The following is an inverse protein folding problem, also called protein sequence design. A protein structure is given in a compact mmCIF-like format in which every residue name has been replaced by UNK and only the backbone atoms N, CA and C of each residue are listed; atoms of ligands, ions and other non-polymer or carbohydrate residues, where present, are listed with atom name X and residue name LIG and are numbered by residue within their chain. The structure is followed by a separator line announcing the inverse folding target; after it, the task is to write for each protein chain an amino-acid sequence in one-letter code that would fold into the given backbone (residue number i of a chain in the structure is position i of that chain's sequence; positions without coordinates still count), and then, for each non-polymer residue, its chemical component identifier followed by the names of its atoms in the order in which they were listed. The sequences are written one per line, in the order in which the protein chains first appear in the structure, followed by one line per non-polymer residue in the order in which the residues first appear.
data_IF_592686999348
#
_entry.id   IF_592686999348
#
_cell.length_a   1.000
_cell.length_b   1.000
_cell.length_c   1.000
_cell.angle_alpha   90.00
_cell.angle_beta   90.00
_cell.angle_gamma   90.00
#
_symmetry.space_group_name_H-M   'P 1'
#
loop_
_entity.id
_entity.type
_entity.pdbx_description
1 polymer ?
#
# COMPACT_ATOMS: atom_id res chain seq x y z
N UNK A 1 -25.40 -6.45 2.76
CA UNK A 1 -25.63 -5.05 3.08
C UNK A 1 -24.48 -4.46 4.22
N UNK A 2 -23.35 -4.02 3.98
CA UNK A 2 -22.63 -3.28 4.67
C UNK A 2 -23.16 -1.87 4.69
N UNK A 3 -24.14 -1.42 5.71
CA UNK A 3 -23.70 0.26 5.92
C UNK A 3 -22.95 0.75 5.51
N UNK A 4 -22.49 1.73 4.48
CA UNK A 4 -20.99 2.12 4.44
C UNK A 4 -21.29 3.13 5.29
N UNK A 5 -21.29 3.72 6.69
CA UNK A 5 -21.01 4.33 7.68
C UNK A 5 -19.80 5.04 7.33
N UNK A 6 -19.10 5.45 6.19
CA UNK A 6 -18.52 6.78 5.68
C UNK A 6 -19.09 7.45 7.04
N UNK A 7 -18.84 7.73 7.77
CA UNK A 7 -18.84 9.09 8.51
C UNK A 7 -18.03 10.17 8.24
N UNK A 8 -18.74 10.29 6.97
CA UNK A 8 -18.07 12.03 6.59
C UNK A 8 -18.20 12.93 7.87
N UNK A 9 -16.95 13.23 7.54
CA UNK A 9 -16.65 13.94 8.92
C UNK A 9 -16.86 15.51 7.95
N UNK A 10 -18.12 15.93 8.26
CA UNK A 10 -18.93 17.04 7.51
C UNK A 10 -18.17 18.17 8.17
N UNK A 11 -17.33 18.62 7.87
CA UNK A 11 -16.45 19.69 8.08
C UNK A 11 -16.38 20.20 6.80
N UNK A 12 -17.40 21.21 5.86
CA UNK A 12 -17.23 22.00 5.43
C UNK A 12 -18.33 22.94 5.19
N UNK A 13 -17.28 24.42 5.01
CA UNK A 13 -18.63 25.63 5.99
C UNK A 13 -18.69 25.87 4.38
N UNK A 14 -20.28 26.19 4.19
CA UNK A 14 -20.99 26.37 3.19
C UNK A 14 -21.19 28.50 3.29
N UNK A 15 -20.87 28.61 2.48
CA UNK A 15 -21.00 30.29 1.90
C UNK A 15 -21.74 30.35 0.81
N UNK A 16 -23.20 30.33 1.32
CA UNK A 16 -23.97 30.86 -0.06
C UNK A 16 -25.54 31.97 0.06
N UNK A 17 -24.71 32.70 0.12
CA UNK A 17 -26.07 33.74 0.13
C UNK A 17 -27.04 34.01 -0.73
N UNK A 18 -28.60 33.37 -0.59
CA UNK A 18 -29.51 33.37 -0.74
C UNK A 18 -31.14 33.44 -0.01
N UNK A 19 -31.76 34.63 0.01
CA UNK A 19 -32.82 34.97 0.70
C UNK A 19 -34.59 33.54 0.41
N UNK A 20 -34.59 33.18 1.21
CA UNK A 20 -35.77 32.58 2.08
C UNK A 20 -35.82 32.07 3.42
N UNK A 21 -36.87 32.24 3.85
CA UNK A 21 -37.05 32.38 5.59
C UNK A 21 -36.42 31.00 5.86
N UNK A 22 -35.68 31.64 7.64
CA UNK A 22 -35.10 30.66 7.96
C UNK A 22 -35.68 29.27 8.66
N UNK A 23 -35.82 28.28 7.45
CA UNK A 23 -35.98 26.81 8.26
C UNK A 23 -34.48 26.96 8.82
N UNK A 24 -34.62 26.81 10.11
CA UNK A 24 -33.84 26.72 11.60
C UNK A 24 -33.61 25.09 11.65
N UNK A 25 -33.07 24.43 10.83
CA UNK A 25 -32.44 22.97 10.54
C UNK A 25 -31.70 23.56 11.45
N UNK A 26 -32.06 22.67 12.54
CA UNK A 26 -30.60 22.44 13.62
C UNK A 26 -29.60 21.75 12.82
N UNK A 27 -28.54 22.10 12.88
CA UNK A 27 -27.13 21.66 12.43
C UNK A 27 -27.23 20.21 12.93
N UNK A 28 -27.27 19.17 12.03
CA UNK A 28 -26.91 17.95 13.00
C UNK A 28 -25.71 17.59 13.48
N UNK A 29 -26.14 17.35 14.59
CA UNK A 29 -25.49 16.97 16.16
C UNK A 29 -24.19 16.29 15.70
N UNK A 30 -23.02 16.58 16.00
CA UNK A 30 -21.31 15.94 16.25
C UNK A 30 -21.49 15.01 16.79
N UNK A 31 -20.73 14.16 16.71
CA UNK A 31 -20.10 13.39 17.51
C UNK A 31 -19.00 13.96 18.83
N UNK A 32 -19.42 13.57 19.92
CA UNK A 32 -18.05 13.89 20.84
C UNK A 32 -16.76 13.43 20.27
N UNK A 33 -15.55 14.42 21.02
CA UNK A 33 -14.20 13.76 20.89
C UNK A 33 -14.22 12.83 22.15
N UNK A 34 -14.17 11.54 21.58
CA UNK A 34 -13.86 10.31 22.80
C UNK A 34 -12.56 10.68 23.56
N UNK A 35 -12.35 9.94 24.53
CA UNK A 35 -11.02 10.28 25.57
C UNK A 35 -10.39 8.84 24.98
N UNK A 36 -9.47 8.57 24.08
CA UNK A 36 -8.88 7.36 23.51
C UNK A 36 -7.64 7.96 23.26
N UNK A 37 -6.78 7.48 22.52
CA UNK A 37 -5.63 7.78 21.86
C UNK A 37 -4.86 6.62 21.54
N UNK A 38 -4.50 6.99 20.63
CA UNK A 38 -3.54 5.62 19.77
C UNK A 38 -2.04 5.89 19.52
N UNK A 39 -1.13 4.57 19.83
CA UNK A 39 0.05 4.57 19.55
C UNK A 39 0.63 3.23 19.21
N UNK A 40 2.21 2.84 18.76
CA UNK A 40 2.67 1.98 18.30
C UNK A 40 1.78 1.52 16.70
N UNK A 41 1.34 2.09 16.30
CA UNK A 41 1.05 1.80 14.89
C UNK A 41 2.31 1.16 13.82
N UNK A 42 1.91 -0.09 13.57
CA UNK A 42 2.96 -1.01 12.58
C UNK A 42 2.32 -1.48 11.30
N UNK A 43 3.01 -1.63 10.26
CA UNK A 43 2.26 -1.80 9.01
C UNK A 43 3.99 -2.16 8.64
N UNK A 44 3.46 -3.04 7.30
CA UNK A 44 4.70 -2.98 6.55
C UNK A 44 5.24 -1.73 5.46
N UNK A 45 6.52 -1.09 5.79
CA UNK A 45 6.84 -0.02 4.95
C UNK A 45 6.48 0.06 3.44
N UNK A 46 6.22 -1.02 2.92
CA UNK A 46 6.33 -0.76 1.50
C UNK A 46 4.86 -2.12 1.30
N UNK A 47 4.17 -1.69 0.24
CA UNK A 47 2.85 -2.57 -0.30
C UNK A 47 3.01 -2.07 -1.62
N UNK A 48 2.97 -3.98 -2.09
CA UNK A 48 3.33 -3.78 -3.47
C UNK A 48 2.24 -4.27 -4.16
N UNK A 49 1.41 -3.33 -5.28
CA UNK A 49 -0.14 -3.73 -5.80
C UNK A 49 0.43 -3.72 -7.05
N UNK A 50 -0.55 -4.74 -7.45
CA UNK A 50 -0.49 -5.17 -8.93
C UNK A 50 -1.89 -4.29 -9.58
N UNK A 51 -2.49 -5.08 -11.09
CA UNK A 51 -3.39 -5.06 -11.53
C UNK A 51 -5.06 -5.71 -11.04
N UNK A 52 -4.70 -6.58 -10.38
CA UNK A 52 -6.00 -7.58 -10.26
C UNK A 52 -6.51 -8.16 -8.76
N UNK A 53 -5.20 -8.60 -8.39
CA UNK A 53 -5.46 -9.21 -7.36
C UNK A 53 -5.24 -8.13 -6.07
N UNK A 54 -7.00 -9.10 -4.68
CA UNK A 54 -6.83 -7.71 -3.69
C UNK A 54 -5.13 -8.06 -3.30
N UNK A 55 -4.62 -6.84 -2.45
CA UNK A 55 -3.47 -6.80 -1.29
C UNK A 55 -3.98 -6.51 0.17
N UNK A 56 -4.27 -7.40 0.61
CA UNK A 56 -4.26 -7.25 2.23
C UNK A 56 -2.89 -7.03 3.15
N UNK A 57 -2.81 -5.80 3.57
CA UNK A 57 -1.56 -5.55 4.54
C UNK A 57 -2.12 -5.42 5.72
N UNK A 58 -1.33 -6.80 6.92
CA UNK A 58 -1.73 -6.39 8.04
C UNK A 58 -1.31 -5.05 9.01
N UNK A 59 -1.99 -4.86 9.88
CA UNK A 59 -1.70 -3.64 10.72
C UNK A 59 -1.46 -3.84 12.14
N UNK A 60 -0.55 -3.26 13.39
CA UNK A 60 -1.19 -3.23 14.56
C UNK A 60 -1.10 -1.74 15.63
N UNK A 61 -1.87 -2.00 16.52
CA UNK A 61 -1.11 -0.37 17.32
C UNK A 61 -2.17 -0.81 18.59
N UNK A 62 -1.34 0.09 19.57
CA UNK A 62 -2.19 0.15 21.04
C UNK A 62 -3.29 1.32 21.01
N UNK A 63 -4.44 0.48 21.46
CA UNK A 63 -5.51 1.96 21.81
C UNK A 63 -5.72 2.19 23.48
N UNK A 64 -5.25 3.45 23.84
CA UNK A 64 -5.33 3.70 25.36
C UNK A 64 -7.20 4.70 25.37
N UNK A 65 -7.57 4.43 26.60
CA UNK A 65 -8.54 4.70 26.64
C UNK A 65 -8.99 5.53 28.33
N UNK A 66 -9.23 6.62 28.20
CA UNK A 66 -10.52 6.87 29.59
C UNK A 66 -11.34 6.28 30.39
N UNK A 67 -11.36 6.26 31.28
CA UNK A 67 -12.33 5.86 32.20
C UNK A 67 -13.62 5.94 31.58
N UNK A 68 -13.97 6.82 31.30
CA UNK A 68 -15.27 6.76 30.73
C UNK A 68 -16.04 6.22 29.09
N UNK A 69 -14.88 5.21 29.02
CA UNK A 69 -14.71 4.38 27.79
C UNK A 69 -15.00 3.16 27.81
N UNK A 70 -15.74 2.66 27.25
CA UNK A 70 -16.45 1.33 27.58
C UNK A 70 -15.55 0.45 26.29
N UNK A 71 -14.65 0.20 25.91
CA UNK A 71 -14.08 -0.40 24.56
C UNK A 71 -14.05 -1.75 24.22
N UNK A 72 -15.20 -2.24 25.06
CA UNK A 72 -15.16 -4.00 25.04
C UNK A 72 -17.14 -4.03 24.56
N UNK A 73 -17.31 -2.83 24.87
CA UNK A 73 -18.64 -2.73 24.17
C UNK A 73 -18.98 -3.94 22.96
N UNK A 74 -20.21 -4.03 22.61
CA UNK A 74 -20.70 -4.59 21.01
C UNK A 74 -20.29 -3.75 20.12
N UNK A 75 -20.85 -1.95 20.15
CA UNK A 75 -20.79 -1.37 19.34
C UNK A 75 -19.93 0.00 19.41
N UNK A 76 -18.65 -0.57 19.81
CA UNK A 76 -17.23 -0.34 20.00
C UNK A 76 -16.74 -0.53 18.75
N UNK A 77 -16.21 0.37 17.66
CA UNK A 77 -15.40 0.05 16.68
C UNK A 77 -14.12 0.76 16.68
N UNK A 78 -13.20 -0.15 15.90
CA UNK A 78 -11.80 1.06 15.49
C UNK A 78 -10.75 0.01 14.77
N UNK A 79 -10.03 0.85 13.98
CA UNK A 79 -9.98 0.70 12.77
C UNK A 79 -8.37 1.22 12.10
N UNK A 80 -7.78 1.30 11.63
CA UNK A 80 -6.61 2.31 11.29
C UNK A 80 -6.65 1.94 9.89
N UNK A 81 -6.20 3.24 8.73
CA UNK A 81 -6.48 3.40 7.24
C UNK A 81 -5.06 3.96 7.20
N UNK A 82 -5.06 4.02 5.81
CA UNK A 82 -4.42 4.93 4.97
C UNK A 82 -5.05 6.07 4.51
N UNK A 83 -4.22 7.14 4.45
CA UNK A 83 -4.63 8.18 4.23
C UNK A 83 -3.55 9.49 3.53
N UNK A 84 -4.33 10.31 2.66
CA UNK A 84 -3.37 10.93 1.65
C UNK A 84 -3.30 12.39 2.05
N UNK A 85 -2.54 13.72 1.53
CA UNK A 85 -3.35 15.10 2.46
C UNK A 85 -3.11 15.29 3.70
N UNK A 86 -4.08 16.05 4.08
CA UNK A 86 -4.56 16.21 5.70
C UNK A 86 -5.53 15.12 6.17
N UNK A 87 -5.46 14.97 7.54
CA UNK A 87 -6.53 14.46 7.84
C UNK A 87 -7.99 14.77 7.78
N UNK A 88 -7.82 15.81 8.32
CA UNK A 88 -9.22 16.95 8.27
C UNK A 88 -10.06 16.56 6.52
N UNK A 89 -9.10 16.48 5.58
CA UNK A 89 -9.70 16.53 4.19
C UNK A 89 -8.64 15.64 3.39
N UNK A 90 -8.90 14.32 3.19
CA UNK A 90 -8.00 13.26 2.81
C UNK A 90 -8.22 13.23 1.44
N UNK A 91 -7.25 13.69 0.13
CA UNK A 91 -7.16 13.26 -0.97
C UNK A 91 -7.48 12.03 -1.69
N UNK A 92 -7.61 11.11 -0.97
CA UNK A 92 -7.70 9.64 -0.77
C UNK A 92 -7.68 8.84 0.25
N UNK A 93 -8.06 7.59 0.81
CA UNK A 93 -8.46 6.76 2.07
C UNK A 93 -7.96 5.71 1.63
N UNK A 94 -7.34 4.38 2.16
CA UNK A 94 -7.91 3.27 2.25
C UNK A 94 -8.08 1.71 3.44
N UNK A 95 -8.50 1.28 3.39
CA UNK A 95 -9.42 1.17 4.55
C UNK A 95 -9.64 -0.40 4.69
N UNK A 96 -9.56 -1.34 6.09
CA UNK A 96 -10.20 -2.75 5.73
C UNK A 96 -11.06 -3.13 5.11
N UNK A 97 -11.77 -4.50 5.15
CA UNK A 97 -12.85 -4.71 5.17
C UNK A 97 -13.81 -4.80 5.77
N UNK A 98 -12.74 -5.48 7.48
CA UNK A 98 -13.63 -5.35 8.86
C UNK A 98 -12.37 -4.47 9.70
N UNK A 99 -13.38 -4.33 10.62
CA UNK A 99 -13.01 -3.70 11.75
C UNK A 99 -11.82 -4.40 12.30
N UNK A 100 -10.99 -3.36 12.88
CA UNK A 100 -9.60 -4.07 14.08
C UNK A 100 -10.47 -5.13 15.30
N UNK A 101 -9.69 -6.25 15.14
CA UNK A 101 -9.84 -7.29 16.57
C UNK A 101 -8.95 -6.37 17.56
N UNK A 102 -9.94 -6.61 18.31
CA UNK A 102 -8.46 -6.12 19.65
C UNK A 102 -8.71 -6.63 20.84
N UNK A 103 -7.51 -6.61 21.92
CA UNK A 103 -7.55 -7.31 22.84
C UNK A 103 -7.26 -6.42 23.90
N UNK A 104 -7.80 -6.91 25.03
CA UNK A 104 -7.58 -6.28 26.67
C UNK A 104 -6.42 -6.83 27.20
N UNK A 105 -5.37 -5.56 26.92
CA UNK A 105 -3.68 -5.83 27.35
C UNK A 105 -3.85 -5.39 28.99
N UNK A 106 -4.42 -4.23 29.14
CA UNK A 106 -4.56 -4.15 30.67
C UNK A 106 -6.21 -3.03 31.12
N UNK A 107 -6.07 -2.82 31.89
CA UNK A 107 -7.62 -2.04 32.53
C UNK A 107 -7.72 -0.98 31.69
N UNK A 108 -6.98 -0.38 30.67
CA UNK A 108 -6.78 1.01 30.00
C UNK A 108 -6.51 0.95 28.60
N UNK A 109 -5.72 0.24 28.70
CA UNK A 109 -5.19 -0.32 27.00
C UNK A 109 -6.03 -2.09 26.24
N UNK A 110 -5.53 -1.74 24.61
CA UNK A 110 -6.02 -2.68 24.00
C UNK A 110 -5.21 -2.95 23.03
N UNK A 111 -4.64 -3.93 22.91
CA UNK A 111 -3.76 -3.98 21.28
C UNK A 111 -4.83 -4.45 20.46
N UNK A 112 -4.94 -3.53 18.97
CA UNK A 112 -5.78 -4.06 18.17
C UNK A 112 -4.71 -4.12 16.80
N UNK A 113 -5.37 -5.12 16.21
CA UNK A 113 -4.92 -5.98 14.64
C UNK A 113 -5.99 -5.58 13.35
N UNK A 114 -5.74 -5.80 12.31
CA UNK A 114 -6.44 -5.47 11.65
C UNK A 114 -5.58 -5.52 10.02
N UNK A 115 -6.37 -5.72 9.40
CA UNK A 115 -5.67 -5.23 7.76
C UNK A 115 -6.51 -3.83 7.04
N UNK A 116 -5.43 -3.32 6.15
CA UNK A 116 -5.81 -2.45 5.03
C UNK A 116 -5.86 -3.27 3.66
N UNK A 117 -7.06 -3.17 2.72
CA UNK A 117 -7.07 -4.42 1.39
C UNK A 117 -7.24 -3.21 0.53
N UNK A 118 -6.67 -3.30 -0.35
CA UNK A 118 -6.33 -2.43 -1.58
C UNK A 118 -6.87 -3.48 -3.00
N UNK A 119 -7.96 -2.98 -3.69
CA UNK A 119 -8.06 -3.41 -4.56
C UNK A 119 -8.07 -2.98 -5.95
N UNK A 120 -6.94 -3.22 -6.91
CA UNK A 120 -6.80 -2.54 -7.75
C UNK A 120 -7.43 -2.80 -9.14
N UNK A 121 -8.16 -3.72 -8.85
CA UNK A 121 -9.26 -4.62 -10.18
C UNK A 121 -10.40 -3.83 -10.12
N UNK A 122 -10.78 -2.99 -9.05
CA UNK A 122 -12.10 -2.41 -8.27
C UNK A 122 -12.01 -0.85 -9.00
N UNK A 123 -10.56 -0.19 -9.46
CA UNK A 123 -10.42 0.91 -9.84
C UNK A 123 -10.33 2.30 -8.66
N UNK A 124 -9.72 1.60 -7.09
CA UNK A 124 -9.96 2.12 -6.15
C UNK A 124 -8.42 2.89 -6.12
N UNK A 125 -7.16 2.74 -7.22
CA UNK A 125 -6.04 3.73 -7.18
C UNK A 125 -5.63 3.78 -8.77
N UNK A 126 -5.37 4.86 -8.87
CA UNK A 126 -4.49 5.41 -10.16
C UNK A 126 -3.18 6.04 -10.16
N UNK A 127 -2.60 6.60 -10.99
CA UNK A 127 -1.45 6.45 -11.29
C UNK A 127 -0.65 7.60 -9.88
N UNK A 128 -1.51 8.50 -9.65
CA UNK A 128 -0.95 9.39 -8.27
C UNK A 128 -1.05 9.05 -7.21
N UNK A 129 -1.68 7.71 -6.78
CA UNK A 129 -1.94 7.26 -5.66
C UNK A 129 -0.54 6.04 -5.22
N UNK A 130 0.15 5.81 -5.85
CA UNK A 130 1.42 5.31 -6.02
C UNK A 130 2.55 6.27 -5.34
N UNK A 131 3.48 5.84 -4.24
CA UNK A 131 3.84 6.47 -3.14
C UNK A 131 3.81 6.69 -1.75
N UNK A 132 3.98 7.38 -1.33
CA UNK A 132 4.16 7.66 0.19
C UNK A 132 2.35 7.45 1.20
N UNK A 133 2.24 6.83 1.71
CA UNK A 133 0.76 7.43 2.68
C UNK A 133 1.53 7.28 3.81
N UNK A 134 0.22 8.17 4.58
CA UNK A 134 0.57 8.66 6.36
C UNK A 134 -1.06 7.41 6.78
N UNK A 135 -0.59 6.90 8.16
CA UNK A 135 -1.54 5.87 8.53
C UNK A 135 -2.35 7.05 10.04
N UNK A 136 -3.53 6.71 10.11
CA UNK A 136 -4.43 7.09 10.73
C UNK A 136 -4.93 6.02 11.77
N UNK A 137 -5.62 6.33 12.58
CA UNK A 137 -6.57 4.62 13.50
C UNK A 137 -7.10 6.10 14.21
N UNK A 138 -8.60 5.19 13.78
CA UNK A 138 -10.09 5.32 14.42
C UNK A 138 -10.71 4.93 15.38
N UNK A 139 -11.32 5.52 16.53
CA UNK A 139 -12.21 4.35 17.20
C UNK A 139 -13.69 5.48 17.06
N UNK A 140 -15.09 4.69 16.86
CA UNK A 140 -16.46 4.94 17.15
C UNK A 140 -17.01 4.52 18.35
N UNK A 141 -17.64 4.53 19.29
CA UNK A 141 -18.60 4.89 20.60
C UNK A 141 -19.69 4.91 19.88
N UNK A 142 -20.06 4.14 20.05
CA UNK A 142 -22.07 4.21 19.90
C UNK A 142 -22.66 4.45 21.47
N UNK A 143 -22.67 3.89 22.10
CA UNK A 143 -23.61 3.99 23.52
C UNK A 143 -24.75 3.42 23.35
N UNK A 144 -25.01 2.75 22.60
CA UNK A 144 -26.51 2.24 22.66
C UNK A 144 -26.94 3.07 21.63
N UNK A 145 -26.41 3.89 20.76
CA UNK A 145 -26.96 4.20 19.63
C UNK A 145 -27.34 3.95 18.81
N UNK A 146 -28.44 3.61 17.62
CA UNK A 146 -28.67 2.70 16.24
C UNK A 146 -27.60 3.40 15.48
N UNK A 147 -26.82 2.69 15.03
CA UNK A 147 -26.01 2.83 13.64
C UNK A 147 -26.50 3.31 12.33
N UNK A 148 -28.11 3.69 12.17
CA UNK A 148 -28.73 3.63 11.16
C UNK A 148 -29.01 4.88 11.55
N UNK A 149 -29.55 5.39 12.41
CA UNK A 149 -30.28 6.80 12.70
C UNK A 149 -29.44 7.09 14.30
N UNK A 150 -28.33 7.29 14.48
CA UNK A 150 -27.96 7.88 16.08
C UNK A 150 -27.93 8.94 16.61
N UNK A 151 -28.32 9.51 17.80
CA UNK A 151 -27.96 10.63 18.02
C UNK A 151 -26.64 10.93 18.22
N UNK A 152 -26.16 11.86 17.67
CA UNK A 152 -24.61 11.78 17.15
C UNK A 152 -23.98 12.39 18.08
N UNK A 153 -24.74 13.41 18.96
CA UNK A 153 -24.05 14.09 20.59
C UNK A 153 -24.41 13.13 21.55
N UNK A 154 -24.36 11.60 21.37
CA UNK A 154 -24.03 10.74 22.31
C UNK A 154 -23.65 9.72 21.41
N UNK A 155 -22.90 10.10 20.62
CA UNK A 155 -21.53 9.28 20.18
C UNK A 155 -20.16 9.81 20.14
N UNK A 156 -19.47 8.46 20.77
CA UNK A 156 -18.26 8.97 20.85
C UNK A 156 -17.46 8.65 20.07
N UNK A 157 -16.60 9.75 19.08
CA UNK A 157 -15.67 9.70 18.25
C UNK A 157 -14.03 10.02 17.94
N UNK A 158 -13.09 9.68 17.52
CA UNK A 158 -11.82 10.27 17.71
C UNK A 158 -10.76 8.97 16.70
N UNK A 159 -10.48 10.48 15.78
CA UNK A 159 -9.50 9.60 14.74
C UNK A 159 -8.05 10.62 15.25
N UNK A 160 -7.08 9.89 14.70
CA UNK A 160 -5.80 10.03 14.72
C UNK A 160 -4.57 10.18 13.85
N UNK A 161 -3.92 10.88 13.42
CA UNK A 161 -3.18 10.88 11.87
C UNK A 161 -1.79 11.04 12.31
N UNK A 162 -0.92 10.34 11.70
CA UNK A 162 0.62 10.78 11.44
C UNK A 162 1.36 9.97 12.55
N UNK A 163 0.16 8.43 12.52
CA UNK A 163 1.23 7.36 13.37
C UNK A 163 1.85 6.66 13.12
N UNK A 164 1.52 6.42 11.89
CA UNK A 164 2.98 5.65 10.87
C UNK A 164 2.95 6.01 9.38
N UNK A 165 3.93 5.36 8.60
CA UNK A 165 3.83 5.77 7.30
C UNK A 165 3.97 4.35 6.17
N UNK A 166 3.83 4.10 5.21
CA UNK A 166 3.93 3.54 4.33
C UNK A 166 4.14 3.54 2.99
N UNK A 167 4.66 3.07 2.09
CA UNK A 167 4.50 3.35 0.63
C UNK A 167 3.60 2.15 -0.17
N UNK A 168 2.59 2.72 -0.92
CA UNK A 168 2.02 1.90 -2.13
C UNK A 168 2.75 1.87 -3.24
N UNK A 169 3.50 1.23 -4.02
CA UNK A 169 3.88 0.49 -4.90
C UNK A 169 3.83 0.00 -6.02
N UNK A 170 3.64 0.33 -7.23
CA UNK A 170 3.03 -0.08 -8.44
C UNK A 170 4.22 -1.21 -8.55
N UNK A 171 3.53 -2.47 -8.71
CA UNK A 171 4.30 -3.97 -8.28
C UNK A 171 4.93 -4.02 -10.07
N UNK A 172 6.09 -4.38 -10.03
CA UNK A 172 7.21 -4.62 -11.42
C UNK A 172 7.33 -6.06 -11.94
N UNK A 173 7.40 -6.65 -13.24
CA UNK A 173 7.71 -8.11 -13.07
C UNK A 173 9.36 -8.06 -14.08
N UNK A 174 10.03 -8.81 -13.69
CA UNK A 174 11.41 -8.81 -14.82
C UNK A 174 11.60 -10.29 -15.14
N UNK A 175 12.24 -10.42 -16.46
CA UNK A 175 12.65 -11.69 -16.89
C UNK A 175 13.95 -11.84 -17.12
N UNK A 176 14.75 -12.55 -17.42
CA UNK A 176 16.18 -12.83 -18.37
C UNK A 176 16.21 -13.96 -19.53
N UNK A 177 16.97 -13.75 -20.67
CA UNK A 177 17.29 -15.14 -21.17
C UNK A 177 18.34 -14.62 -21.98
N UNK A 178 19.17 -15.70 -21.65
CA UNK A 178 21.15 -15.63 -21.92
C UNK A 178 21.43 -16.17 -23.20
N UNK A 179 21.71 -15.78 -24.25
CA UNK A 179 22.26 -17.46 -25.21
C UNK A 179 22.87 -16.85 -26.10
N UNK A 180 23.72 -17.68 -26.90
CA UNK A 180 23.80 -18.82 -27.63
C UNK A 180 23.54 -19.87 -26.45
N UNK A 181 23.11 -20.56 -25.88
CA UNK A 181 23.24 -22.52 -25.00
C UNK A 181 23.33 -23.37 -25.57
N UNK A 182 24.30 -24.25 -25.46
CA UNK A 182 25.67 -24.32 -25.08
C UNK A 182 26.93 -22.59 -25.83
N UNK A 183 27.74 -22.41 -25.42
CA UNK A 183 28.23 -21.46 -26.10
C UNK A 183 29.67 -21.46 -25.53
N UNK A 184 30.76 -21.28 -26.75
CA UNK A 184 31.85 -21.76 -27.05
C UNK A 184 32.74 -20.91 -25.83
N UNK A 185 34.18 -20.90 -25.01
CA UNK A 185 34.52 -20.01 -24.38
C UNK A 185 35.13 -18.75 -25.06
N UNK A 186 34.89 -17.86 -24.67
CA UNK A 186 35.30 -16.26 -25.33
C UNK A 186 34.50 -15.93 -26.20
N UNK A 187 33.76 -16.43 -26.65
CA UNK A 187 31.98 -15.77 -27.91
C UNK A 187 31.69 -15.32 -26.90
N UNK A 188 30.76 -14.36 -27.94
CA UNK A 188 29.88 -13.55 -26.74
C UNK A 188 28.29 -14.08 -26.69
N UNK A 189 27.65 -14.08 -25.39
CA UNK A 189 26.22 -14.34 -25.43
C UNK A 189 26.28 -12.94 -25.05
N UNK A 190 24.65 -13.21 -25.42
CA UNK A 190 23.96 -12.34 -25.61
C UNK A 190 22.47 -12.12 -24.64
N UNK A 191 22.17 -11.47 -23.42
CA UNK A 191 21.36 -11.11 -22.62
C UNK A 191 20.39 -10.19 -22.70
N UNK A 192 18.82 -10.97 -22.59
CA UNK A 192 17.86 -10.11 -23.47
C UNK A 192 16.60 -10.15 -21.77
N UNK A 193 16.10 -9.27 -21.63
CA UNK A 193 14.78 -8.98 -20.55
C UNK A 193 13.71 -8.44 -21.09
N UNK A 194 12.95 -8.41 -20.04
CA UNK A 194 11.79 -7.07 -20.16
C UNK A 194 11.26 -6.90 -19.03
N UNK A 195 11.13 -5.35 -18.28
CA UNK A 195 10.91 -4.87 -17.08
C UNK A 195 9.66 -4.45 -17.11
N UNK A 196 8.29 -4.77 -16.84
CA UNK A 196 7.11 -4.02 -16.94
C UNK A 196 6.50 -4.33 -16.11
N UNK A 197 5.32 -2.78 -15.70
CA UNK A 197 5.34 -2.46 -14.58
C UNK A 197 3.90 -2.46 -14.35
N UNK A 198 3.23 -2.25 -13.11
CA UNK A 198 1.28 -2.66 -13.31
C UNK A 198 0.72 -1.13 -13.48
N UNK A 199 0.04 -1.30 -14.05
CA UNK A 199 -1.12 0.19 -14.19
C UNK A 199 -2.21 0.18 -14.01
N UNK A 200 -2.58 0.38 -12.74
CA UNK A 200 -3.59 1.12 -12.13
C UNK A 200 -5.27 1.83 -13.17
N UNK A 201 -4.43 2.93 -13.48
CA UNK A 201 -5.47 3.33 -14.16
C UNK A 201 -6.13 2.46 -15.68
N UNK A 202 -5.10 1.44 -15.68
CA UNK A 202 -5.27 0.74 -17.17
C UNK A 202 -5.63 -1.21 -16.74
N UNK A 203 -5.77 -1.37 -15.89
CA UNK A 203 -5.62 -2.23 -15.11
C UNK A 203 -4.70 -3.59 -15.48
N UNK A 204 -3.38 -2.64 -16.44
CA UNK A 204 -2.69 -4.23 -17.35
C UNK A 204 -1.22 -3.43 -17.18
N UNK A 205 0.01 -4.84 -17.34
CA UNK A 205 1.14 -4.51 -17.31
C UNK A 205 1.60 -3.51 -18.14
N UNK A 206 2.56 -2.81 -18.81
CA UNK A 206 3.23 -2.24 -19.67
C UNK A 206 4.77 -2.05 -19.99
N UNK A 207 5.53 -2.14 -20.66
CA UNK A 207 6.95 -1.96 -20.82
C UNK A 207 7.33 -0.96 -19.68
N UNK A 208 8.33 -0.88 -18.82
CA UNK A 208 8.58 0.34 -18.21
C UNK A 208 10.23 0.92 -18.80
N UNK A 209 10.14 1.92 -19.63
CA UNK A 209 11.21 2.37 -19.98
C UNK A 209 12.50 3.43 -19.13
N UNK A 210 13.33 3.43 -19.88
CA UNK A 210 14.20 4.29 -18.81
C UNK A 210 14.68 4.00 -17.49
N UNK A 211 14.70 3.05 -17.61
CA UNK A 211 14.88 2.47 -16.18
C UNK A 211 16.31 1.69 -15.99
N UNK A 212 17.10 1.88 -15.04
CA UNK A 212 18.51 1.75 -15.09
C UNK A 212 18.66 0.45 -14.24
N UNK A 213 18.54 -0.71 -14.90
CA UNK A 213 19.08 -2.44 -14.42
C UNK A 213 20.13 -3.00 -14.36
N UNK A 214 20.74 -3.73 -13.07
CA UNK A 214 21.86 -4.73 -13.16
C UNK A 214 21.69 -6.05 -13.93
N UNK A 215 22.87 -6.33 -14.90
CA UNK A 215 22.50 -8.02 -14.64
C UNK A 215 23.95 -8.01 -14.19
N UNK A 216 23.66 -9.00 -13.46
CA UNK A 216 24.99 -10.01 -12.36
C UNK A 216 24.64 -11.01 -13.16
N UNK A 217 26.26 -11.99 -12.84
CA UNK A 217 26.34 -13.29 -13.01
C UNK A 217 26.48 -14.00 -11.78
N UNK A 218 26.15 -15.51 -11.45
CA UNK A 218 26.97 -16.01 -10.31
C UNK A 218 27.52 -17.67 -11.24
N UNK A 219 28.56 -17.49 -10.84
CA UNK A 219 29.35 -18.89 -11.46
C UNK A 219 28.58 -20.20 -11.01
N UNK A 220 28.66 -21.11 -11.70
CA UNK A 220 27.59 -22.55 -11.64
C UNK A 220 27.93 -23.38 -10.13
N UNK A 221 27.29 -23.19 -9.26
CA UNK A 221 27.56 -23.84 -8.03
C UNK A 221 27.58 -22.62 -6.52
N UNK A 222 27.63 -21.38 -7.22
CA UNK A 222 28.04 -20.21 -6.15
C UNK A 222 26.64 -19.67 -5.90
N UNK A 223 26.42 -19.10 -5.02
CA UNK A 223 25.13 -18.81 -4.08
C UNK A 223 25.75 -16.97 -4.09
N UNK A 224 26.64 -16.46 -4.55
CA UNK A 224 27.25 -15.49 -4.78
C UNK A 224 26.94 -14.53 -6.42
N UNK A 225 26.49 -13.34 -6.40
CA UNK A 225 26.15 -12.75 -7.19
C UNK A 225 26.61 -11.40 -7.53
N UNK A 226 27.52 -11.12 -8.96
CA UNK A 226 28.32 -9.79 -8.74
C UNK A 226 27.77 -9.35 -10.08
N UNK A 227 27.53 -7.74 -10.41
CA UNK A 227 27.23 -7.00 -10.61
C UNK A 227 28.15 -6.81 -11.89
N UNK A 228 28.05 -7.23 -13.39
CA UNK A 228 28.92 -7.23 -14.62
C UNK A 228 28.46 -5.75 -14.99
N UNK A 229 27.17 -5.42 -15.33
CA UNK A 229 27.02 -4.25 -16.17
C UNK A 229 25.81 -3.59 -15.47
N UNK A 230 25.22 -2.58 -15.76
CA UNK A 230 24.01 -1.89 -15.62
C UNK A 230 23.75 -1.23 -17.05
N UNK A 231 22.55 -1.74 -17.24
CA UNK A 231 22.22 -1.00 -18.78
C UNK A 231 20.19 -0.61 -18.47
N UNK A 232 20.16 0.32 -19.07
CA UNK A 232 18.54 0.92 -19.40
C UNK A 232 17.93 0.16 -20.45
N UNK A 233 16.36 0.05 -19.46
CA UNK A 233 15.48 -0.28 -20.62
C UNK A 233 15.07 0.51 -21.42
N UNK A 234 14.92 0.10 -22.74
CA UNK A 234 14.01 0.99 -24.16
C UNK A 234 13.00 1.69 -23.29
N UNK A 235 12.07 2.14 -24.29
CA UNK A 235 10.85 2.83 -24.38
C UNK A 235 9.57 1.64 -23.90
N UNK A 236 9.81 0.41 -24.63
CA UNK A 236 8.80 -0.91 -24.30
C UNK A 236 9.42 -1.65 -22.63
N UNK A 237 10.28 -1.40 -22.38
CA UNK A 237 10.87 -1.74 -20.93
C UNK A 237 11.65 -3.14 -21.21
N UNK A 238 11.79 -3.57 -22.95
CA UNK A 238 13.20 -4.22 -22.87
C UNK A 238 14.41 -4.04 -22.62
N UNK A 239 15.48 -4.89 -22.15
CA UNK A 239 16.55 -4.76 -22.10
C UNK A 239 17.58 -6.58 -22.94
N UNK A 240 18.73 -5.31 -23.32
CA UNK A 240 19.88 -6.43 -24.40
C UNK A 240 20.94 -5.56 -23.81
N UNK A 241 21.85 -6.20 -23.41
CA UNK A 241 23.52 -6.59 -23.86
C UNK A 241 24.12 -7.87 -24.15
N UNK A 242 25.29 -7.29 -24.02
CA UNK A 242 26.19 -8.57 -24.57
C UNK A 242 27.27 -8.54 -23.16
N UNK A 243 27.80 -10.07 -23.31
CA UNK A 243 28.89 -10.10 -22.42
C UNK A 243 29.72 -11.66 -22.83
N UNK A 244 31.16 -11.70 -22.26
CA UNK A 244 32.08 -12.99 -22.74
C UNK A 244 31.56 -13.96 -22.02
N UNK A 245 31.59 -14.73 -22.50
CA UNK A 245 31.60 -16.50 -21.82
C UNK A 245 32.71 -16.70 -21.96
N UNK A 246 32.67 -17.12 -20.22
CA UNK A 246 34.56 -17.40 -19.49
C UNK A 246 34.33 -18.84 -18.46
N UNK A 247 32.71 -19.00 -18.00
CA UNK A 247 32.80 -20.60 -17.01
C UNK A 247 31.47 -20.25 -17.26
N UNK A 248 31.10 -21.99 -16.71
CA UNK A 248 29.46 -21.31 -16.71
C UNK A 248 29.00 -21.22 -15.44
N UNK A 249 27.81 -20.90 -15.76
CA UNK A 249 27.09 -19.86 -14.50
C UNK A 249 25.98 -19.17 -14.70
N UNK A 250 25.39 -18.62 -14.49
CA UNK A 250 22.92 -18.27 -14.61
C UNK A 250 23.62 -16.20 -14.09
N UNK A 251 22.85 -16.13 -15.48
CA UNK A 251 22.49 -14.38 -15.24
C UNK A 251 21.94 -13.66 -14.71
N UNK A 252 21.03 -12.86 -13.98
CA UNK A 252 20.18 -12.43 -14.07
C UNK A 252 20.04 -10.86 -14.02
N UNK A 253 18.80 -10.61 -14.16
CA UNK A 253 18.38 -8.47 -14.05
C UNK A 253 18.03 -8.46 -12.41
N UNK A 254 18.35 -7.14 -12.14
CA UNK A 254 18.23 -6.98 -11.07
C UNK A 254 17.92 -5.13 -10.95
N UNK A 255 16.38 -5.13 -11.28
CA UNK A 255 15.43 -3.83 -10.82
C UNK A 255 15.50 -3.26 -9.60
N UNK A 256 16.10 -2.41 -8.94
CA UNK A 256 16.26 -1.70 -7.62
C UNK A 256 14.70 -0.83 -7.12
N UNK A 257 13.86 -0.84 -8.19
CA UNK A 257 12.59 0.03 -7.92
C UNK A 257 13.02 1.38 -7.94
N UNK A 258 12.14 2.23 -7.67
CA UNK A 258 11.90 3.74 -6.69
C UNK A 258 10.62 3.73 -5.91
N UNK A 259 10.72 5.47 -5.34
CA UNK A 259 9.29 5.50 -4.49
C UNK A 259 8.06 5.35 -5.07
N UNK A 260 7.93 5.16 -6.25
CA UNK A 260 6.90 4.37 -6.82
C UNK A 260 6.49 3.42 -7.38
N UNK A 261 7.41 2.46 -7.82
CA UNK A 261 7.74 1.54 -8.45
C UNK A 261 8.24 0.19 -7.42
N UNK A 262 7.73 -0.55 -6.99
CA UNK A 262 8.35 -2.04 -6.34
C UNK A 262 10.49 -2.02 -7.34
N UNK A 263 11.31 -2.93 -6.00
CA UNK A 263 12.14 -3.87 -6.78
C UNK A 263 11.60 -5.03 -7.31
N UNK A 264 12.39 -5.44 -8.41
CA UNK A 264 12.73 -6.60 -8.45
C UNK A 264 13.55 -7.22 -9.12
N UNK A 265 13.59 -8.46 -9.00
CA UNK A 265 15.23 -9.48 -9.54
C UNK A 265 14.52 -10.46 -10.08
N UNK A 266 14.96 -10.91 -11.07
CA UNK A 266 14.13 -11.61 -12.13
C UNK A 266 14.77 -13.51 -12.06
N UNK A 267 14.37 -14.22 -12.08
CA UNK A 267 15.06 -15.49 -12.21
C UNK A 267 16.09 -15.67 -13.05
N UNK A 268 17.17 -16.39 -12.40
CA UNK A 268 18.65 -16.88 -13.34
C UNK A 268 18.21 -17.51 -14.08
N UNK A 269 18.92 -17.15 -15.62
CA UNK A 269 18.85 -18.35 -16.77
C UNK A 269 20.29 -18.90 -16.65
N UNK A 270 20.92 -19.92 -16.58
CA UNK A 270 22.27 -20.84 -16.93
C UNK A 270 22.26 -20.37 -18.15
N UNK A 271 23.87 -20.71 -18.35
CA UNK A 271 24.73 -21.00 -19.72
C UNK A 271 26.13 -21.84 -19.53
N UNK A 272 25.68 -22.70 -20.10
CA UNK A 272 26.71 -23.85 -20.45
C UNK A 272 28.15 -23.17 -21.56
N UNK A 273 29.25 -23.40 -20.76
CA UNK A 273 30.70 -23.04 -21.44
C UNK A 273 31.81 -24.23 -22.05
N UNK A 274 32.06 -24.11 -22.93
CA UNK A 274 32.37 -25.38 -23.61
C UNK A 274 33.96 -24.65 -24.16
#
# INVERSE_FOLDING_TARGET
MRIRATVAAVTGALALAAFAAPAAHAAPATPYTMNVSFSNLKIASLIKVGTSNKVSTAYSYTLTHGADVDATAADFYTDAYLYRGSLDDPTATVEGDDFATCKVATTTTLTCTGTVDVYPAEGELTAADAGKWSLAAEATAFNGQNPSKPDYSKVGFKDQGGLATTSLLRYSALNTDASPEPVKKGKTITVTGTLTRASWDYNKYYGYGAQSVQLQFAKKGSTTWSTLKTVKTDANGKLKTTVTASVDGAFRYVYAGVSTTAAVTSGGDAVDVQ
#
